data_IF_351807014073
#
_entry.id   IF_351807014073
#
_cell.length_a   1.000
_cell.length_b   1.000
_cell.length_c   1.000
_cell.angle_alpha   90.00
_cell.angle_beta   90.00
_cell.angle_gamma   90.00
#
_symmetry.space_group_name_H-M   'P 1'
#
loop_
_entity.id
_entity.type
_entity.pdbx_description
1 polymer ?
#
# COMPACT_ATOMS: atom_id res chain seq x y z
N UNK A 1 -55.37 10.30 -30.70
CA UNK A 1 -55.08 8.96 -30.84
C UNK A 1 -53.68 8.68 -30.53
N UNK A 2 -53.32 7.92 -29.15
CA UNK A 2 -52.11 7.59 -29.79
C UNK A 2 -52.33 5.99 -29.03
N UNK A 3 -52.05 5.11 -30.11
CA UNK A 3 -52.54 3.63 -29.91
C UNK A 3 -51.31 3.48 -28.84
N UNK A 4 -51.64 2.58 -27.82
CA UNK A 4 -50.53 1.93 -26.50
C UNK A 4 -50.00 1.02 -27.27
N UNK A 5 -48.75 1.20 -27.73
CA UNK A 5 -48.12 0.17 -28.58
C UNK A 5 -47.44 -0.98 -27.48
N UNK A 6 -49.19 -2.31 -28.23
CA UNK A 6 -48.34 -3.49 -27.26
C UNK A 6 -47.29 -3.95 -27.69
N UNK A 7 -45.93 -4.11 -27.52
CA UNK A 7 -45.05 -4.85 -27.83
C UNK A 7 -45.52 -6.59 -28.28
N UNK A 8 -46.32 -6.97 -28.78
CA UNK A 8 -46.43 -8.13 -29.08
C UNK A 8 -45.21 -8.78 -30.27
N UNK A 9 -44.66 -9.86 -29.63
CA UNK A 9 -43.45 -10.74 -29.80
C UNK A 9 -43.58 -11.77 -31.35
N UNK A 10 -43.20 -12.16 -32.17
CA UNK A 10 -43.66 -12.98 -32.88
C UNK A 10 -43.36 -14.26 -32.39
N UNK A 11 -44.51 -15.46 -33.01
CA UNK A 11 -45.08 -16.53 -32.39
C UNK A 11 -43.51 -17.67 -32.71
N UNK A 12 -42.73 -17.68 -33.30
CA UNK A 12 -41.39 -18.39 -32.93
C UNK A 12 -40.49 -17.74 -31.99
N UNK A 13 -41.14 -16.54 -31.19
CA UNK A 13 -40.43 -16.09 -30.35
C UNK A 13 -40.00 -17.13 -29.16
N UNK A 14 -38.74 -17.41 -29.07
CA UNK A 14 -38.18 -18.36 -27.76
C UNK A 14 -37.46 -17.67 -26.61
N UNK A 15 -37.75 -18.01 -25.67
CA UNK A 15 -37.47 -17.06 -23.88
C UNK A 15 -37.73 -18.40 -22.93
N UNK A 16 -36.93 -18.51 -21.86
CA UNK A 16 -36.99 -19.16 -20.70
C UNK A 16 -37.71 -18.49 -19.29
N UNK A 17 -37.95 -16.71 -19.91
CA UNK A 17 -39.03 -15.89 -18.90
C UNK A 17 -39.74 -15.40 -19.59
N UNK A 18 -40.89 -15.39 -19.39
CA UNK A 18 -42.35 -15.23 -20.10
C UNK A 18 -42.78 -14.25 -18.84
N UNK A 19 -43.43 -13.03 -19.14
CA UNK A 19 -44.31 -12.42 -18.60
C UNK A 19 -45.66 -12.52 -19.20
N UNK A 20 -46.86 -12.92 -18.41
CA UNK A 20 -48.17 -13.28 -20.11
C UNK A 20 -49.13 -12.47 -19.00
N UNK A 21 -50.76 -11.06 -19.33
CA UNK A 21 -51.57 -11.44 -19.02
C UNK A 21 -53.09 -11.79 -19.65
N UNK A 22 -53.73 -12.51 -19.78
CA UNK A 22 -54.61 -13.56 -20.19
C UNK A 22 -55.94 -12.89 -19.73
N UNK A 23 -56.95 -12.04 -20.49
CA UNK A 23 -58.00 -11.66 -19.99
C UNK A 23 -59.18 -13.22 -19.96
N UNK A 24 -59.50 -13.20 -18.69
CA UNK A 24 -60.91 -13.94 -18.48
C UNK A 24 -61.68 -13.55 -18.31
N UNK A 25 -62.63 -13.96 -19.63
CA UNK A 25 -64.00 -13.36 -19.69
C UNK A 25 -65.32 -14.40 -18.15
N UNK A 26 -64.46 -15.69 -18.48
CA UNK A 26 -65.29 -16.83 -17.64
C UNK A 26 -64.42 -17.34 -16.51
N UNK A 27 -65.56 -17.99 -15.84
CA UNK A 27 -64.72 -18.68 -14.69
C UNK A 27 -64.49 -20.08 -15.12
N UNK A 28 -64.76 -21.15 -15.96
CA UNK A 28 -64.95 -22.27 -16.44
C UNK A 28 -63.11 -22.38 -17.47
N UNK A 29 -62.89 -20.88 -18.57
CA UNK A 29 -61.85 -20.78 -18.77
C UNK A 29 -61.00 -19.96 -17.82
N UNK A 30 -61.20 -19.01 -17.38
CA UNK A 30 -59.84 -19.44 -15.83
C UNK A 30 -59.49 -20.52 -15.51
N UNK A 31 -60.51 -21.66 -15.03
CA UNK A 31 -60.42 -23.10 -14.54
C UNK A 31 -59.08 -23.84 -15.85
N UNK A 32 -59.83 -23.90 -16.83
CA UNK A 32 -58.90 -24.51 -17.56
C UNK A 32 -57.93 -23.52 -18.01
N UNK A 33 -57.56 -22.63 -18.10
CA UNK A 33 -55.61 -21.82 -18.14
C UNK A 33 -55.32 -22.67 -16.82
N UNK A 34 -55.67 -22.47 -15.60
CA UNK A 34 -55.19 -23.34 -14.24
C UNK A 34 -54.99 -24.35 -14.41
N UNK A 35 -55.62 -25.12 -14.78
CA UNK A 35 -55.60 -26.68 -15.03
C UNK A 35 -54.54 -26.83 -15.82
N UNK A 36 -54.70 -26.26 -16.79
CA UNK A 36 -53.75 -26.87 -18.02
C UNK A 36 -51.95 -26.41 -17.33
N UNK A 37 -51.58 -25.01 -16.82
CA UNK A 37 -50.74 -24.76 -16.53
C UNK A 37 -49.93 -25.97 -15.18
N UNK A 38 -51.13 -26.05 -14.42
CA UNK A 38 -50.68 -27.21 -13.21
C UNK A 38 -50.60 -28.34 -14.10
N UNK A 39 -51.07 -29.27 -14.66
CA UNK A 39 -50.23 -29.94 -16.02
C UNK A 39 -49.10 -30.07 -16.33
N UNK A 40 -48.76 -28.92 -16.99
CA UNK A 40 -47.89 -27.92 -17.30
C UNK A 40 -46.23 -28.34 -16.59
N UNK A 41 -46.92 -27.86 -14.98
CA UNK A 41 -46.21 -28.20 -13.87
C UNK A 41 -45.63 -29.63 -13.53
N UNK A 42 -46.42 -30.47 -13.37
CA UNK A 42 -46.35 -31.62 -12.97
C UNK A 42 -45.97 -32.39 -14.17
N UNK A 43 -45.50 -32.35 -15.50
CA UNK A 43 -44.74 -32.41 -16.37
C UNK A 43 -43.20 -31.88 -16.14
N UNK A 44 -42.46 -31.20 -15.32
CA UNK A 44 -41.60 -30.56 -15.06
C UNK A 44 -41.30 -29.56 -15.74
N UNK A 45 -41.60 -28.59 -16.51
CA UNK A 45 -41.61 -27.86 -17.29
C UNK A 45 -40.74 -26.37 -16.91
N UNK A 46 -41.62 -25.97 -15.44
CA UNK A 46 -41.10 -24.84 -14.67
C UNK A 46 -40.24 -25.05 -13.88
N UNK A 47 -39.26 -24.06 -13.57
CA UNK A 47 -38.67 -23.64 -12.22
C UNK A 47 -38.99 -22.91 -11.81
N UNK A 48 -40.10 -22.15 -12.04
CA UNK A 48 -40.55 -21.14 -11.12
C UNK A 48 -42.05 -20.96 -11.88
N UNK A 49 -42.99 -21.24 -11.42
CA UNK A 49 -44.64 -20.21 -12.28
C UNK A 49 -45.14 -19.40 -11.08
N UNK A 50 -45.29 -18.45 -11.37
CA UNK A 50 -46.73 -17.88 -10.37
C UNK A 50 -48.04 -17.27 -11.08
N UNK A 51 -48.84 -17.56 -10.89
CA UNK A 51 -50.65 -16.58 -11.45
C UNK A 51 -51.10 -16.21 -10.41
N UNK A 52 -51.07 -14.67 -10.86
CA UNK A 52 -52.37 -13.95 -9.25
C UNK A 52 -53.28 -13.88 -9.90
N UNK A 53 -54.06 -13.81 -9.04
CA UNK A 53 -55.81 -13.58 -8.53
C UNK A 53 -56.37 -12.54 -9.65
N UNK A 54 -57.76 -12.92 -10.08
CA UNK A 54 -58.14 -12.05 -10.60
C UNK A 54 -58.38 -10.78 -10.49
N UNK A 55 -57.52 -9.99 -11.92
CA UNK A 55 -57.85 -8.14 -11.64
C UNK A 55 -58.87 -7.95 -12.69
N UNK A 56 -59.28 -6.75 -12.31
CA UNK A 56 -60.22 -5.76 -13.39
C UNK A 56 -59.83 -4.69 -13.65
N UNK A 57 -59.50 -4.47 -14.97
CA UNK A 57 -59.17 -3.34 -16.09
C UNK A 57 -59.70 -1.91 -15.47
N UNK A 58 -58.91 -1.07 -14.53
CA UNK A 58 -58.97 0.47 -14.57
C UNK A 58 -59.42 1.21 -15.00
N UNK A 59 -58.32 1.55 -16.01
CA UNK A 59 -58.22 2.13 -17.14
C UNK A 59 -59.32 2.96 -18.06
N UNK A 60 -60.13 4.01 -18.05
CA UNK A 60 -61.41 4.53 -19.34
C UNK A 60 -61.02 4.41 -20.64
N UNK A 61 -59.98 5.06 -20.78
CA UNK A 61 -59.07 5.15 -21.94
C UNK A 61 -58.18 3.72 -22.38
N UNK A 62 -58.28 2.76 -22.08
CA UNK A 62 -57.86 1.57 -22.39
C UNK A 62 -58.95 0.57 -22.90
N UNK A 63 -58.53 -0.13 -23.98
CA UNK A 63 -59.76 -1.51 -24.22
C UNK A 63 -59.71 -2.41 -23.60
N UNK A 64 -59.61 -2.72 -22.28
CA UNK A 64 -59.35 -3.55 -21.02
C UNK A 64 -59.93 -2.92 -20.16
N UNK A 65 -60.08 -1.74 -19.93
CA UNK A 65 -61.41 -1.01 -19.07
C UNK A 65 -62.09 -2.34 -18.61
N UNK A 66 -63.07 -2.62 -17.45
CA UNK A 66 -63.80 -3.54 -16.71
C UNK A 66 -63.59 -4.68 -17.64
N UNK A 67 -61.86 -4.97 -18.24
CA UNK A 67 -61.91 -6.54 -18.72
C UNK A 67 -61.75 -7.43 -17.62
N UNK A 68 -62.10 -9.11 -16.77
CA UNK A 68 -61.40 -9.21 -16.04
C UNK A 68 -60.26 -10.03 -16.44
N UNK A 69 -59.03 -9.74 -15.86
CA UNK A 69 -57.46 -10.57 -16.32
C UNK A 69 -56.53 -11.10 -15.47
N UNK A 70 -55.92 -12.21 -15.71
CA UNK A 70 -54.73 -13.05 -14.49
C UNK A 70 -53.48 -12.47 -15.18
N UNK A 71 -52.28 -12.28 -14.75
CA UNK A 71 -50.88 -12.19 -14.83
C UNK A 71 -50.45 -13.12 -14.24
N UNK A 72 -49.43 -13.65 -15.05
CA UNK A 72 -48.66 -15.19 -14.95
C UNK A 72 -47.32 -14.43 -14.87
N UNK A 73 -46.48 -15.43 -14.57
CA UNK A 73 -45.01 -14.70 -14.32
C UNK A 73 -44.48 -16.56 -14.15
N UNK A 74 -43.90 -16.60 -15.54
CA UNK A 74 -43.28 -18.31 -15.72
C UNK A 74 -41.65 -18.27 -16.18
N UNK A 75 -40.95 -19.01 -15.73
CA UNK A 75 -39.42 -19.30 -15.71
C UNK A 75 -39.41 -20.92 -15.82
N UNK A 76 -39.09 -21.13 -17.13
CA UNK A 76 -39.41 -22.42 -17.95
C UNK A 76 -37.17 -22.99 -17.78
N UNK A 77 -37.49 -24.31 -17.17
CA UNK A 77 -36.19 -24.85 -17.67
C UNK A 77 -35.77 -24.96 -18.79
N UNK A 78 -36.15 -25.18 -20.09
CA UNK A 78 -35.70 -24.84 -21.11
C UNK A 78 -36.32 -23.90 -22.05
N UNK A 79 -35.52 -23.49 -23.08
CA UNK A 79 -36.83 -22.28 -24.05
C UNK A 79 -37.98 -22.45 -24.27
N UNK A 80 -38.91 -22.12 -24.27
CA UNK A 80 -40.20 -22.16 -24.85
C UNK A 80 -40.49 -20.82 -25.73
N UNK A 81 -41.18 -21.17 -26.41
CA UNK A 81 -41.48 -20.64 -27.86
C UNK A 81 -43.40 -20.08 -27.67
N UNK A 82 -43.27 -18.40 -27.56
CA UNK A 82 -45.06 -18.02 -27.40
C UNK A 82 -45.83 -18.91 -28.10
N UNK A 83 -45.89 -19.73 -29.29
CA UNK A 83 -46.65 -20.53 -30.01
C UNK A 83 -46.72 -21.66 -28.78
N UNK A 84 -45.81 -22.35 -28.10
CA UNK A 84 -45.73 -23.47 -27.51
C UNK A 84 -47.09 -22.94 -26.17
N UNK A 85 -46.32 -21.92 -25.44
CA UNK A 85 -47.03 -21.28 -24.50
C UNK A 85 -48.54 -21.17 -25.12
N UNK A 86 -48.99 -20.69 -25.46
CA UNK A 86 -50.37 -20.38 -26.22
C UNK A 86 -51.08 -21.66 -26.40
N UNK A 87 -50.24 -22.50 -27.29
CA UNK A 87 -51.04 -24.10 -27.36
C UNK A 87 -51.52 -24.72 -26.42
N UNK A 88 -50.26 -25.00 -25.13
CA UNK A 88 -50.95 -25.59 -24.52
C UNK A 88 -50.90 -25.39 -22.47
N UNK A 89 -51.63 -23.75 -22.40
CA UNK A 89 -52.21 -23.11 -21.69
C UNK A 89 -53.60 -23.00 -22.24
N UNK A 90 -53.95 -23.53 -23.56
CA UNK A 90 -55.15 -23.14 -24.60
C UNK A 90 -55.64 -21.66 -24.37
N UNK A 91 -54.35 -21.24 -24.62
CA UNK A 91 -55.13 -19.46 -24.74
C UNK A 91 -56.06 -19.27 -25.70
N UNK A 92 -57.11 -18.26 -25.40
CA UNK A 92 -57.99 -18.56 -26.60
C UNK A 92 -57.41 -16.97 -27.31
N UNK A 93 -56.98 -16.72 -28.19
CA UNK A 93 -56.58 -15.67 -28.58
C UNK A 93 -57.28 -14.24 -28.95
N UNK A 94 -58.93 -14.96 -29.31
CA UNK A 94 -60.17 -13.70 -29.80
C UNK A 94 -60.74 -13.53 -28.51
N UNK A 95 -59.95 -13.66 -27.35
CA UNK A 95 -60.26 -12.70 -25.77
C UNK A 95 -59.38 -11.84 -25.30
N UNK A 96 -58.12 -12.02 -26.24
CA UNK A 96 -57.27 -11.11 -26.13
C UNK A 96 -56.31 -11.19 -24.83
N UNK A 97 -54.90 -11.30 -24.60
CA UNK A 97 -53.66 -12.22 -23.74
C UNK A 97 -52.61 -10.36 -24.51
N UNK A 98 -51.52 -10.69 -23.33
CA UNK A 98 -50.17 -10.26 -23.85
C UNK A 98 -49.22 -11.21 -23.25
N UNK A 99 -48.31 -11.71 -24.10
CA UNK A 99 -47.32 -12.67 -23.36
C UNK A 99 -45.94 -12.03 -24.08
N UNK A 100 -45.14 -12.05 -23.54
CA UNK A 100 -43.82 -11.75 -23.61
C UNK A 100 -42.86 -11.84 -22.86
N UNK A 101 -41.13 -12.19 -23.75
CA UNK A 101 -40.17 -12.00 -22.55
C UNK A 101 -40.20 -11.21 -21.42
N UNK A 102 -39.76 -11.84 -20.17
CA UNK A 102 -39.82 -11.09 -19.33
C UNK A 102 -38.51 -9.76 -19.22
N UNK A 103 -38.96 -8.48 -19.04
CA UNK A 103 -37.89 -7.39 -19.21
C UNK A 103 -36.86 -8.29 -17.79
N UNK A 104 -35.97 -8.34 -18.19
CA UNK A 104 -34.66 -8.29 -17.18
C UNK A 104 -33.97 -7.32 -16.68
N UNK A 105 -34.09 -6.08 -16.82
CA UNK A 105 -33.94 -5.25 -16.19
C UNK A 105 -34.34 -4.69 -14.88
N UNK A 106 -35.72 -5.83 -14.57
CA UNK A 106 -36.40 -5.78 -13.08
C UNK A 106 -36.10 -6.97 -12.54
N UNK A 107 -35.94 -7.04 -10.94
CA UNK A 107 -35.97 -7.57 -10.36
C UNK A 107 -36.84 -8.74 -9.94
N UNK A 108 -36.34 -9.89 -10.30
CA UNK A 108 -37.49 -11.37 -10.08
C UNK A 108 -37.95 -10.94 -9.15
N UNK A 109 -38.18 -10.15 -7.36
CA UNK A 109 -38.82 -10.15 -6.33
C UNK A 109 -40.11 -8.97 -6.80
N UNK A 110 -39.41 -7.92 -7.12
CA UNK A 110 -40.20 -7.08 -7.98
C UNK A 110 -41.31 -7.78 -8.92
N UNK A 111 -40.78 -8.44 -9.92
CA UNK A 111 -41.52 -9.02 -10.81
C UNK A 111 -42.71 -9.87 -10.05
N UNK A 112 -42.44 -10.99 -8.89
CA UNK A 112 -43.35 -11.15 -8.09
C UNK A 112 -44.11 -10.43 -7.20
N UNK A 113 -44.16 -9.60 -6.69
CA UNK A 113 -44.42 -8.24 -5.93
C UNK A 113 -45.71 -7.99 -6.67
N UNK A 114 -45.07 -7.68 -7.97
CA UNK A 114 -46.23 -7.03 -8.98
C UNK A 114 -47.13 -7.81 -9.33
N UNK A 115 -46.98 -9.14 -9.20
CA UNK A 115 -48.25 -9.94 -9.90
C UNK A 115 -49.22 -10.11 -8.46
N UNK A 116 -48.94 -10.22 -7.21
CA UNK A 116 -49.46 -9.92 -5.99
C UNK A 116 -49.71 -9.09 -5.35
N UNK A 117 -49.89 -8.40 -5.84
CA UNK A 117 -50.18 -6.84 -5.72
C UNK A 117 -51.77 -6.85 -5.22
N UNK A 118 -52.16 -6.10 -3.98
CA UNK A 118 -53.69 -5.80 -4.33
C UNK A 118 -54.12 -4.80 -5.47
N UNK A 119 -53.68 -3.94 -6.13
CA UNK A 119 -54.01 -2.81 -6.41
C UNK A 119 -54.90 -3.85 -8.07
N UNK A 120 -55.84 -3.32 -8.22
CA UNK A 120 -56.74 -3.97 -9.24
C UNK A 120 -57.27 -5.40 -9.12
N UNK A 121 -56.99 -6.00 -7.84
CA UNK A 121 -57.40 -7.48 -7.39
C UNK A 121 -59.47 -7.49 -7.43
N UNK A 122 -59.77 -8.08 -7.51
CA UNK A 122 -60.94 -8.50 -7.54
C UNK A 122 -61.80 -8.80 -6.05
N UNK A 123 -60.76 -9.73 -5.35
CA UNK A 123 -60.79 -10.33 -4.34
C UNK A 123 -60.03 -9.25 -2.72
N UNK A 124 -60.85 -9.20 -1.74
CA UNK A 124 -60.09 -8.14 -0.76
C UNK A 124 -59.32 -9.26 0.44
N UNK A 125 -59.47 -10.23 -0.07
CA UNK A 125 -58.28 -11.28 0.92
C UNK A 125 -57.52 -11.36 -0.05
N UNK A 126 -56.08 -12.11 0.95
CA UNK A 126 -55.21 -11.96 0.43
C UNK A 126 -54.58 -13.56 0.25
N UNK A 127 -55.41 -14.57 0.34
CA UNK A 127 -55.53 -15.72 0.16
C UNK A 127 -55.87 -15.82 -1.19
N UNK A 128 -56.70 -15.05 -2.14
CA UNK A 128 -57.06 -14.89 -3.43
C UNK A 128 -56.22 -14.15 -4.25
N UNK A 129 -55.31 -13.59 -3.75
CA UNK A 129 -54.21 -12.76 -4.38
C UNK A 129 -53.08 -13.97 -5.61
N UNK A 130 -52.97 -14.51 -5.17
CA UNK A 130 -52.39 -15.96 -5.70
C UNK A 130 -53.21 -17.27 -6.53
N UNK A 131 -53.51 -17.64 -7.25
CA UNK A 131 -54.17 -18.83 -7.75
C UNK A 131 -53.12 -19.81 -7.71
N UNK A 132 -52.04 -19.74 -8.27
CA UNK A 132 -51.30 -20.68 -7.68
C UNK A 132 -49.85 -20.54 -8.05
N UNK A 133 -48.66 -21.16 -6.73
CA UNK A 133 -46.98 -20.56 -7.14
C UNK A 133 -46.64 -21.93 -6.96
N UNK A 134 -45.56 -21.97 -7.74
CA UNK A 134 -44.95 -23.19 -7.61
C UNK A 134 -43.29 -23.16 -7.87
N UNK A 135 -42.34 -23.99 -7.72
CA UNK A 135 -40.69 -24.12 -8.02
C UNK A 135 -40.34 -23.22 -7.01
N UNK A 136 -39.15 -22.60 -7.67
CA UNK A 136 -38.16 -21.51 -6.80
C UNK A 136 -37.77 -20.37 -7.57
N UNK A 137 -38.39 -19.22 -7.13
CA UNK A 137 -37.98 -18.50 -7.52
C UNK A 137 -36.29 -17.84 -7.47
N UNK A 138 -35.30 -17.50 -8.87
CA UNK A 138 -34.07 -17.40 -8.74
C UNK A 138 -33.66 -16.23 -8.25
N UNK A 139 -32.47 -16.28 -7.30
CA UNK A 139 -31.98 -14.86 -6.12
C UNK A 139 -32.02 -13.93 -7.84
N UNK A 140 -32.06 -12.49 -7.04
CA UNK A 140 -31.50 -11.24 -8.10
C UNK A 140 -30.11 -11.76 -8.39
N UNK A 141 -29.45 -11.75 -8.99
CA UNK A 141 -28.28 -11.76 -9.36
C UNK A 141 -27.60 -11.17 -10.13
N UNK A 142 -27.57 -9.51 -10.28
CA UNK A 142 -26.99 -8.38 -11.18
C UNK A 142 -28.11 -8.32 -11.64
N UNK A 143 -27.96 -6.62 -12.41
CA UNK A 143 -28.30 -6.27 -13.49
C UNK A 143 -29.66 -5.50 -13.61
N UNK A 144 -30.53 -6.08 -12.13
CA UNK A 144 -32.21 -5.19 -12.50
C UNK A 144 -31.87 -4.29 -10.92
N UNK A 145 -30.72 -4.24 -10.06
CA UNK A 145 -30.94 -3.57 -8.77
C UNK A 145 -30.73 -1.82 -9.05
N UNK A 146 -32.12 -1.29 -9.84
CA UNK A 146 -31.70 -0.24 -9.10
C UNK A 146 -31.17 0.69 -7.56
N UNK A 147 -29.87 1.23 -7.41
CA UNK A 147 -29.43 1.49 -6.57
C UNK A 147 -30.54 2.14 -5.23
N UNK A 148 -30.94 1.53 -4.71
CA UNK A 148 -31.43 1.95 -3.44
C UNK A 148 -30.35 2.64 -2.74
N UNK A 149 -30.42 3.72 -2.43
CA UNK A 149 -29.46 4.85 -1.24
C UNK A 149 -28.92 3.94 -0.46
N UNK A 150 -27.42 4.52 -0.04
CA UNK A 150 -26.55 3.17 0.67
C UNK A 150 -27.05 3.41 1.76
N UNK A 151 -27.64 1.68 1.29
CA UNK A 151 -27.78 1.21 2.84
C UNK A 151 -26.33 1.48 3.87
N UNK A 152 -25.84 1.76 4.47
CA UNK A 152 -25.07 1.95 5.34
C UNK A 152 -24.60 0.23 5.61
N UNK A 153 -23.64 0.09 4.52
CA UNK A 153 -22.74 -1.17 5.07
C UNK A 153 -21.94 -0.93 6.35
N UNK A 154 -21.84 -1.38 7.55
CA UNK A 154 -21.37 -0.78 8.75
C UNK A 154 -19.74 -0.79 7.96
N UNK A 155 -19.27 0.34 8.54
CA UNK A 155 -18.20 1.23 7.64
C UNK A 155 -17.33 -0.20 7.53
N UNK A 156 -16.53 -1.35 8.15
CA UNK A 156 -15.55 -1.87 8.25
C UNK A 156 -14.79 -2.69 7.23
N UNK A 157 -15.75 -2.80 6.10
CA UNK A 157 -15.59 -3.92 4.98
C UNK A 157 -16.14 -3.56 3.61
N UNK A 158 -16.20 -2.66 2.91
CA UNK A 158 -15.72 -2.17 1.67
C UNK A 158 -14.50 -2.51 1.81
N UNK A 159 -14.09 -3.32 0.65
CA UNK A 159 -12.91 -3.82 -0.26
C UNK A 159 -12.59 -2.47 -0.97
N UNK A 160 -11.53 -1.46 -0.06
CA UNK A 160 -11.03 -0.16 -0.94
C UNK A 160 -10.82 -0.42 -2.04
N UNK A 161 -10.76 0.49 -2.92
CA UNK A 161 -10.30 0.11 -4.29
C UNK A 161 -8.78 0.38 -4.12
N UNK A 162 -7.88 0.36 -5.17
CA UNK A 162 -6.38 0.52 -5.03
C UNK A 162 -6.18 1.95 -4.75
N UNK A 163 -7.24 2.62 -5.69
CA UNK A 163 -7.09 4.37 -5.69
C UNK A 163 -7.25 4.78 -4.29
N UNK A 164 -8.30 4.32 -3.49
CA UNK A 164 -8.72 4.80 -2.50
C UNK A 164 -7.69 4.40 -1.37
N UNK A 165 -6.98 3.07 -1.07
CA UNK A 165 -5.92 2.94 -0.64
C UNK A 165 -4.77 3.69 -0.79
N UNK A 166 -4.41 4.01 -1.82
CA UNK A 166 -3.25 5.12 -2.63
C UNK A 166 -3.52 6.01 -1.83
N UNK A 167 -4.49 6.67 -2.25
CA UNK A 167 -4.80 8.06 -1.40
C UNK A 167 -5.02 7.83 0.17
N UNK A 168 -5.33 7.18 1.31
CA UNK A 168 -5.33 6.57 2.50
C UNK A 168 -3.61 6.06 2.96
N UNK A 169 -3.20 5.79 2.29
CA UNK A 169 -1.55 5.60 2.37
C UNK A 169 -0.85 6.79 2.22
N UNK A 170 -0.89 7.33 1.24
CA UNK A 170 -0.74 8.63 1.31
C UNK A 170 -0.49 9.45 2.58
N UNK A 171 -2.00 10.26 2.71
CA UNK A 171 -2.25 10.86 4.51
C UNK A 171 -1.44 9.75 5.20
N UNK A 172 -1.59 8.59 5.49
CA UNK A 172 -0.64 7.91 6.43
C UNK A 172 0.82 8.11 6.44
N UNK A 173 1.16 8.32 5.52
CA UNK A 173 2.68 8.58 5.10
C UNK A 173 2.86 10.07 5.63
N UNK A 174 2.35 11.27 4.74
CA UNK A 174 1.98 12.35 5.34
C UNK A 174 2.45 12.71 6.64
N UNK A 175 1.82 11.92 7.27
CA UNK A 175 1.65 11.97 8.83
C UNK A 175 2.65 11.29 9.45
N UNK A 176 3.60 11.17 8.92
CA UNK A 176 4.82 10.23 9.28
C UNK A 176 4.91 8.55 10.06
N UNK A 177 3.19 7.96 9.64
CA UNK A 177 2.82 6.93 9.90
C UNK A 177 3.16 5.78 9.14
N UNK A 178 4.27 5.73 8.70
CA UNK A 178 4.51 4.61 7.34
C UNK A 178 4.81 3.16 7.97
N UNK A 179 4.75 3.05 8.77
CA UNK A 179 4.88 1.45 9.71
C UNK A 179 3.11 1.06 9.55
N UNK A 180 2.27 1.72 10.10
CA UNK A 180 0.93 2.02 9.96
C UNK A 180 0.26 1.53 8.96
N UNK A 181 0.49 2.62 7.51
CA UNK A 181 0.14 2.28 5.93
C UNK A 181 0.88 0.55 5.92
N UNK A 182 2.12 0.56 6.56
CA UNK A 182 2.57 -1.06 5.79
C UNK A 182 1.59 -1.85 6.74
N UNK A 183 1.42 -1.96 7.64
CA UNK A 183 0.71 -2.75 8.12
C UNK A 183 -0.91 -3.22 7.98
N UNK A 184 -1.25 -2.08 7.76
CA UNK A 184 -3.09 -1.77 6.77
C UNK A 184 -2.87 -2.31 5.72
N UNK A 185 -2.07 -2.13 4.69
CA UNK A 185 -1.96 -2.59 3.45
C UNK A 185 -0.34 -3.07 2.92
N UNK A 186 0.02 -4.07 3.09
CA UNK A 186 1.35 -4.30 3.08
C UNK A 186 1.34 -5.01 1.65
N UNK A 187 0.81 -5.51 0.81
CA UNK A 187 1.03 -5.33 -0.69
C UNK A 187 1.07 -3.64 -1.93
N UNK A 188 0.40 -3.21 -1.32
CA UNK A 188 0.10 -2.23 -1.65
C UNK A 188 1.20 -0.75 -1.76
N UNK A 189 2.10 -0.91 -0.22
CA UNK A 189 2.89 -0.02 0.35
C UNK A 189 4.12 -0.72 0.13
N UNK A 190 3.76 -2.09 -0.42
CA UNK A 190 5.41 -2.32 -1.18
C UNK A 190 5.58 -2.36 -2.82
N UNK A 191 4.71 -2.03 -3.48
CA UNK A 191 4.31 -1.40 -4.68
C UNK A 191 4.38 -0.03 -4.84
N UNK A 192 3.43 0.75 -3.75
CA UNK A 192 3.65 2.55 -4.49
C UNK A 192 4.37 3.00 -2.96
N UNK A 193 4.41 2.68 -2.07
CA UNK A 193 4.73 3.24 -1.27
C UNK A 193 6.02 4.45 -0.81
N UNK A 194 7.28 3.81 -1.43
CA UNK A 194 8.04 4.36 -1.74
C UNK A 194 8.00 5.54 -3.07
N UNK A 195 7.16 4.91 -4.40
CA UNK A 195 7.05 6.01 -4.58
C UNK A 195 5.98 7.32 -4.43
N UNK A 196 4.99 6.95 -3.62
CA UNK A 196 4.32 7.65 -2.75
C UNK A 196 5.00 8.73 -1.31
N UNK A 197 6.34 8.31 -1.38
CA UNK A 197 7.39 9.30 -0.19
C UNK A 197 7.99 9.94 -1.53
N UNK A 198 8.54 9.66 -2.16
CA UNK A 198 8.81 10.30 -3.29
C UNK A 198 8.69 11.61 -4.07
N UNK A 199 6.53 11.33 -4.11
CA UNK A 199 6.31 12.57 -4.47
C UNK A 199 6.09 13.76 -3.41
N UNK A 200 6.29 12.88 -1.98
CA UNK A 200 6.46 14.52 -1.36
C UNK A 200 7.93 15.42 -1.52
N UNK A 201 7.89 16.64 -2.03
CA UNK A 201 8.77 17.60 -1.72
C UNK A 201 9.46 17.51 -0.78
N UNK A 202 10.81 17.42 -0.34
CA UNK A 202 11.29 16.96 0.17
C UNK A 202 11.54 18.42 1.27
N UNK A 203 10.59 18.59 2.09
CA UNK A 203 10.16 19.41 3.33
C UNK A 203 11.98 19.11 4.32
N UNK A 204 12.28 20.31 4.27
CA UNK A 204 13.52 20.50 4.33
C UNK A 204 13.01 20.26 6.32
N UNK A 205 14.18 18.60 6.30
CA UNK A 205 13.98 18.00 7.70
C UNK A 205 15.17 19.11 8.54
N UNK A 206 14.41 20.03 9.61
CA UNK A 206 14.86 21.08 10.47
C UNK A 206 15.61 19.91 11.20
N UNK A 207 16.64 19.96 10.87
CA UNK A 207 18.20 18.97 11.69
C UNK A 207 18.51 19.54 12.76
N UNK A 208 17.80 20.21 13.59
CA UNK A 208 18.07 21.13 14.68
C UNK A 208 18.88 19.85 15.86
N UNK A 209 19.87 20.02 16.28
CA UNK A 209 20.02 18.92 17.18
C UNK A 209 20.46 17.88 17.11
N UNK A 210 20.71 16.90 15.85
CA UNK A 210 21.32 15.84 15.46
C UNK A 210 22.43 15.85 14.85
N UNK A 211 23.42 15.45 15.13
CA UNK A 211 24.99 14.93 14.35
C UNK A 211 25.82 16.41 15.25
N UNK A 212 25.81 16.22 16.38
CA UNK A 212 27.13 17.67 17.16
C UNK A 212 28.85 17.21 17.12
N UNK A 213 28.58 15.92 16.60
CA UNK A 213 30.07 16.12 16.81
C UNK A 213 30.51 16.20 15.27
N UNK A 214 31.86 17.04 15.82
CA UNK A 214 32.67 16.86 14.12
C UNK A 214 33.37 15.68 13.62
N UNK A 215 33.11 16.43 12.33
CA UNK A 215 33.67 15.76 11.40
C UNK A 215 35.04 15.22 11.40
N UNK A 216 35.62 13.41 11.73
CA UNK A 216 36.88 13.24 12.15
C UNK A 216 37.62 12.43 10.70
N UNK A 217 38.87 12.60 10.91
CA UNK A 217 39.70 12.53 9.69
C UNK A 217 40.92 11.50 10.45
N UNK A 218 40.93 10.21 10.40
CA UNK A 218 41.98 9.77 11.28
C UNK A 218 43.23 9.21 9.79
N UNK A 219 44.17 9.59 10.38
CA UNK A 219 45.03 8.89 9.96
C UNK A 219 46.40 8.20 10.07
N UNK A 220 47.03 7.33 9.73
CA UNK A 220 48.09 5.95 10.26
C UNK A 220 48.27 4.73 9.49
N UNK A 221 49.50 4.27 9.83
CA UNK A 221 49.82 3.13 9.15
C UNK A 221 48.62 2.06 9.44
N UNK A 222 48.41 0.82 8.56
CA UNK A 222 48.15 -0.41 9.00
C UNK A 222 48.21 -0.64 10.71
N UNK A 223 47.60 -1.21 11.10
CA UNK A 223 47.35 -2.46 12.53
C UNK A 223 47.99 -1.23 14.15
N UNK A 224 47.26 0.04 13.42
CA UNK A 224 47.46 1.07 14.26
C UNK A 224 46.18 1.70 15.09
N UNK A 225 45.53 0.91 14.85
CA UNK A 225 44.40 1.00 15.30
C UNK A 225 43.07 1.98 15.23
N UNK A 226 42.90 2.57 14.19
CA UNK A 226 41.82 3.10 13.64
C UNK A 226 40.83 3.00 13.41
N UNK A 227 40.43 2.00 12.77
CA UNK A 227 39.06 1.86 12.90
C UNK A 227 38.26 0.80 13.92
N UNK A 228 39.34 0.38 14.66
CA UNK A 228 38.84 -0.59 16.25
C UNK A 228 39.03 0.90 17.23
N UNK A 229 39.16 1.82 16.86
CA UNK A 229 39.31 3.25 18.50
C UNK A 229 37.75 3.93 17.52
N UNK A 230 37.65 3.81 16.71
CA UNK A 230 36.56 4.80 16.65
C UNK A 230 35.29 3.95 15.97
N UNK A 231 35.37 2.43 16.22
CA UNK A 231 34.42 1.38 16.32
C UNK A 231 34.17 1.57 17.72
N UNK A 232 35.12 1.37 18.83
CA UNK A 232 34.64 1.65 20.07
C UNK A 232 34.19 2.67 20.46
N UNK A 233 34.92 3.92 20.11
CA UNK A 233 34.03 5.74 20.53
C UNK A 233 32.73 5.44 19.85
N UNK A 234 32.43 4.97 18.52
CA UNK A 234 31.22 5.41 17.66
C UNK A 234 30.23 4.42 17.38
N UNK A 235 30.56 3.17 17.97
CA UNK A 235 29.82 2.19 17.56
C UNK A 235 28.66 1.91 16.80
N UNK A 236 27.23 2.55 16.83
CA UNK A 236 26.52 2.83 16.34
C UNK A 236 26.59 3.72 14.67
N UNK A 237 27.48 3.10 13.85
CA UNK A 237 27.66 3.97 12.73
C UNK A 237 27.94 2.83 11.27
N UNK A 238 27.20 3.88 10.31
CA UNK A 238 26.93 2.72 9.28
C UNK A 238 28.07 3.17 8.51
N UNK A 239 28.53 1.91 8.34
CA UNK A 239 29.69 1.45 7.19
C UNK A 239 29.32 1.89 5.63
N UNK A 240 29.74 2.52 5.27
CA UNK A 240 29.59 3.08 3.65
C UNK A 240 30.81 2.02 2.90
N UNK A 241 29.67 1.20 1.57
CA UNK A 241 30.18 0.79 0.74
C UNK A 241 31.39 1.92 0.09
N UNK A 242 32.64 2.06 0.31
CA UNK A 242 33.17 2.95 -1.28
C UNK A 242 33.54 2.54 -2.58
N UNK A 243 33.06 1.55 -3.12
CA UNK A 243 32.87 0.97 -4.23
C UNK A 243 32.10 2.20 -5.05
N UNK A 244 30.40 2.31 -4.64
CA UNK A 244 29.70 2.64 -5.34
C UNK A 244 29.15 3.90 -4.36
N UNK A 245 28.47 4.86 -5.27
CA UNK A 245 27.37 5.85 -4.64
C UNK A 245 26.14 5.52 -3.67
N UNK A 246 25.99 4.43 -3.73
CA UNK A 246 24.83 4.46 -3.36
C UNK A 246 24.49 4.00 -1.58
N UNK A 247 23.66 4.55 -0.86
CA UNK A 247 23.32 4.37 0.44
C UNK A 247 22.89 3.03 1.43
N UNK A 248 22.90 2.06 0.75
CA UNK A 248 22.18 0.79 0.81
C UNK A 248 22.21 0.39 2.33
N UNK A 249 21.02 0.02 2.77
CA UNK A 249 21.24 0.17 4.57
C UNK A 249 20.98 1.03 5.31
N UNK A 250 21.52 2.27 5.11
CA UNK A 250 21.52 3.46 5.88
C UNK A 250 20.35 3.60 6.64
N UNK A 251 20.25 3.86 7.66
CA UNK A 251 19.00 4.25 8.25
C UNK A 251 19.57 5.25 9.36
N UNK A 252 18.62 6.59 9.23
CA UNK A 252 18.89 7.32 10.14
C UNK A 252 18.75 7.63 11.39
N UNK A 253 17.73 6.46 11.75
CA UNK A 253 17.04 6.39 13.50
C UNK A 253 17.95 5.48 14.03
N UNK A 254 18.81 4.37 13.43
CA UNK A 254 19.32 3.41 13.42
C UNK A 254 21.16 3.82 13.96
N UNK A 255 21.48 4.91 12.65
CA UNK A 255 22.72 5.30 12.17
C UNK A 255 23.03 6.18 13.02
N UNK A 256 24.24 6.55 14.01
CA UNK A 256 24.46 8.55 14.76
C UNK A 256 25.66 8.85 13.54
N UNK A 257 26.34 7.87 13.17
CA UNK A 257 27.49 8.27 12.31
C UNK A 257 27.94 7.08 10.65
N UNK A 258 28.41 8.22 10.17
CA UNK A 258 28.99 7.16 9.05
C UNK A 258 30.51 7.01 8.36
N UNK A 259 31.05 5.97 9.00
CA UNK A 259 32.45 5.54 8.48
C UNK A 259 32.48 4.98 7.08
N UNK A 260 33.50 5.93 6.75
CA UNK A 260 34.45 6.17 5.54
C UNK A 260 35.73 5.37 5.70
N UNK A 261 35.52 3.42 5.65
CA UNK A 261 36.62 2.92 5.98
C UNK A 261 37.68 2.97 5.27
N UNK A 262 38.71 2.93 5.76
CA UNK A 262 40.55 2.59 4.52
C UNK A 262 40.32 3.68 3.35
N UNK A 263 39.75 4.57 3.22
CA UNK A 263 39.71 6.29 1.79
C UNK A 263 41.49 5.90 1.56
N UNK A 264 41.34 5.61 0.17
CA UNK A 264 42.33 6.58 -0.41
C UNK A 264 42.01 6.86 -1.70
N UNK A 265 43.61 7.54 -2.11
CA UNK A 265 43.28 8.07 -3.76
C UNK A 265 42.94 7.53 -4.92
N UNK A 266 42.76 6.12 -5.23
CA UNK A 266 42.17 5.39 -5.90
C UNK A 266 40.44 5.42 -5.80
N UNK A 267 39.65 5.57 -4.57
CA UNK A 267 38.64 5.13 -4.25
C UNK A 267 38.30 6.92 -4.33
N UNK A 268 38.67 7.66 -4.03
CA UNK A 268 38.54 9.42 -4.76
C UNK A 268 38.94 9.80 -5.78
N UNK A 269 39.31 9.17 -6.27
CA UNK A 269 39.02 9.21 -7.58
C UNK A 269 38.01 8.86 -8.44
N UNK A 270 37.34 7.69 -8.08
CA UNK A 270 36.24 7.18 -8.27
C UNK A 270 35.16 7.69 -7.92
N UNK A 271 35.07 8.27 -6.22
CA UNK A 271 33.54 8.64 -6.00
C UNK A 271 33.60 10.28 -6.63
N UNK A 272 35.11 11.08 -6.43
CA UNK A 272 35.06 12.37 -7.12
C UNK A 272 35.03 13.27 -6.09
N UNK A 273 35.76 14.26 -5.40
CA UNK A 273 36.07 14.83 -4.33
C UNK A 273 35.09 15.41 -4.00
N UNK A 274 34.32 16.01 -5.21
CA UNK A 274 33.09 16.76 -4.63
C UNK A 274 31.78 15.76 -3.55
N UNK A 275 32.00 14.41 -3.85
CA UNK A 275 31.10 13.92 -2.85
C UNK A 275 31.72 13.82 -1.43
N UNK A 276 33.02 13.99 -1.05
CA UNK A 276 33.15 13.92 0.12
C UNK A 276 32.66 15.67 0.54
N UNK A 277 33.03 16.21 0.02
CA UNK A 277 31.96 17.67 0.41
C UNK A 277 31.04 18.05 0.53
N UNK A 278 30.07 17.15 -0.56
CA UNK A 278 28.37 16.75 -0.27
C UNK A 278 28.42 16.28 1.20
N UNK A 279 28.71 14.84 1.70
CA UNK A 279 28.26 14.32 2.46
C UNK A 279 28.97 14.96 4.04
N UNK A 280 29.64 15.99 3.52
CA UNK A 280 30.29 16.56 4.72
C UNK A 280 29.94 17.82 5.00
N UNK A 281 28.42 18.65 4.62
CA UNK A 281 27.80 19.89 4.02
C UNK A 281 26.99 19.65 5.52
N UNK A 282 26.76 20.42 6.10
CA UNK A 282 26.02 20.61 7.09
C UNK A 282 23.99 21.22 7.27
N UNK A 283 24.44 21.84 5.82
CA UNK A 283 22.56 21.93 5.29
C UNK A 283 22.04 20.56 5.06
N UNK A 284 23.08 18.78 5.32
CA UNK A 284 22.42 17.82 4.82
C UNK A 284 22.92 17.42 3.25
N UNK A 285 22.04 15.97 3.36
CA UNK A 285 22.86 15.99 1.82
C UNK A 285 21.80 14.42 1.14
N UNK A 286 21.78 14.75 -0.15
CA UNK A 286 20.70 13.87 -0.66
C UNK A 286 21.24 11.93 -0.47
N UNK A 287 20.69 11.18 0.40
CA UNK A 287 21.43 9.53 -0.41
C UNK A 287 20.17 9.00 -1.16
N UNK A 288 20.69 8.16 -1.97
CA UNK A 288 20.34 7.31 -2.94
C UNK A 288 20.65 5.68 -2.53
N UNK A 289 19.05 5.16 -2.28
CA UNK A 289 18.99 3.85 -1.93
C UNK A 289 18.44 2.98 -2.83
N UNK A 290 19.11 2.11 -2.90
CA UNK A 290 18.21 1.05 -4.18
C UNK A 290 16.71 0.54 -3.29
N UNK A 291 15.87 0.80 -4.25
CA UNK A 291 14.39 0.59 -4.75
C UNK A 291 13.10 1.57 -3.27
N UNK A 292 14.63 3.05 -3.00
CA UNK A 292 13.73 3.93 -1.83
C UNK A 292 13.71 5.46 -2.87
N UNK A 293 13.17 5.85 -2.32
CA UNK A 293 13.02 7.72 -2.93
C UNK A 293 14.31 8.11 -1.95
N UNK A 294 15.04 9.01 -3.06
CA UNK A 294 15.58 9.74 -2.63
C UNK A 294 15.61 10.65 -1.12
N UNK A 295 16.24 10.45 -0.42
CA UNK A 295 16.36 10.96 0.73
C UNK A 295 16.84 12.17 1.78
N UNK A 296 16.46 13.30 2.15
CA UNK A 296 17.64 14.00 2.73
C UNK A 296 18.09 13.74 4.03
N UNK A 297 19.34 13.46 4.25
CA UNK A 297 20.04 12.91 5.71
C UNK A 297 21.07 13.94 5.86
N UNK A 298 21.28 14.35 7.30
CA UNK A 298 22.16 14.84 7.37
C UNK A 298 23.12 13.44 9.02
N UNK A 299 24.49 13.37 8.70
CA UNK A 299 25.44 12.39 9.43
C UNK A 299 26.94 12.86 9.85
N UNK A 300 27.60 12.66 11.10
CA UNK A 300 28.90 13.04 11.15
C UNK A 300 29.42 11.69 10.46
N UNK A 301 30.46 12.46 9.52
CA UNK A 301 31.39 11.50 8.76
C UNK A 301 32.53 11.17 9.27
N UNK A 302 33.33 9.85 9.58
CA UNK A 302 34.01 9.55 10.06
C UNK A 302 35.18 9.03 9.19
N UNK A 303 35.97 9.23 8.86
CA UNK A 303 36.86 8.78 7.96
C UNK A 303 38.12 7.82 8.21
N UNK A 304 38.32 6.78 8.29
CA UNK A 304 40.15 5.87 8.40
C UNK A 304 40.33 5.75 6.81
N UNK A 305 42.18 6.52 6.87
CA UNK A 305 43.04 6.77 6.11
C UNK A 305 44.48 6.11 6.17
N UNK A 306 45.42 5.62 5.31
CA UNK A 306 46.66 5.61 5.25
C UNK A 306 47.78 7.09 5.42
N UNK A 307 46.71 7.55 4.42
CA UNK A 307 46.94 9.06 3.91
C UNK A 307 46.27 10.07 4.89
N UNK A 308 47.65 11.26 4.81
CA UNK A 308 47.02 12.01 5.36
C UNK A 308 45.93 13.19 4.35
N UNK A 309 44.75 14.46 4.33
CA UNK A 309 44.54 14.77 2.68
C UNK A 309 44.91 15.55 2.19
N UNK A 310 46.26 16.18 2.43
CA UNK A 310 47.13 16.76 1.89
C UNK A 310 47.93 15.87 1.37
N UNK A 311 48.77 14.26 1.08
CA UNK A 311 48.80 13.02 0.92
C UNK A 311 47.69 12.55 -0.36
N UNK A 312 46.42 12.67 0.25
CA UNK A 312 45.35 11.62 -0.26
C UNK A 312 45.47 12.37 -1.39
N UNK A 313 44.96 14.01 -1.74
CA UNK A 313 44.52 15.20 -2.79
C UNK A 313 45.77 15.41 -3.55
N UNK A 314 46.82 15.21 -3.32
CA UNK A 314 48.58 14.78 -4.48
C UNK A 314 48.47 13.94 -5.15
N UNK A 315 47.94 13.06 -4.56
CA UNK A 315 47.72 11.53 -5.36
C UNK A 315 46.18 11.76 -6.43
N UNK A 316 45.65 12.22 -6.52
CA UNK A 316 44.47 12.20 -6.87
C UNK A 316 44.89 13.26 -8.69
N UNK A 317 44.78 12.51 -9.81
CA UNK A 317 45.13 12.87 -11.26
C UNK A 317 44.10 14.04 -11.64
N UNK A 318 42.18 13.81 -10.89
CA UNK A 318 41.76 14.57 -11.58
C UNK A 318 41.29 15.76 -11.18
N UNK A 319 42.04 16.03 -9.72
CA UNK A 319 41.65 17.41 -8.84
C UNK A 319 42.00 18.66 -9.40
N UNK A 320 41.60 19.31 -9.76
CA UNK A 320 41.42 20.96 -10.59
C UNK A 320 41.58 21.75 -9.26
N UNK A 321 42.33 22.93 -9.13
CA UNK A 321 42.60 23.81 -7.92
C UNK A 321 42.55 22.97 -6.58
N UNK A 322 44.02 22.18 -6.42
CA UNK A 322 44.73 21.62 -5.39
C UNK A 322 44.66 22.23 -3.98
N UNK A 323 45.23 23.14 -3.65
CA UNK A 323 45.17 23.71 -2.90
C UNK A 323 43.68 24.46 -2.38
N UNK A 324 43.06 24.90 -3.15
CA UNK A 324 41.23 25.19 -3.03
C UNK A 324 40.78 23.86 -2.36
N UNK A 325 40.73 22.76 -2.63
CA UNK A 325 40.40 21.44 -2.33
C UNK A 325 40.90 21.15 -0.82
N UNK A 326 41.98 21.12 -0.96
CA UNK A 326 42.59 21.00 0.37
C UNK A 326 42.23 21.73 1.39
N UNK A 327 42.08 23.13 1.32
CA UNK A 327 41.47 24.06 2.50
C UNK A 327 39.82 23.56 2.55
N UNK A 328 39.40 23.50 1.57
CA UNK A 328 38.37 23.39 1.52
C UNK A 328 37.55 21.87 2.84
N UNK A 329 38.69 20.79 2.58
CA UNK A 329 38.29 19.56 3.07
C UNK A 329 39.05 19.57 4.82
N UNK A 330 39.98 20.29 4.82
CA UNK A 330 40.43 20.72 6.37
C UNK A 330 39.80 21.37 7.38
N UNK A 331 39.06 22.08 6.51
CA UNK A 331 37.73 23.47 7.11
C UNK A 331 36.46 21.98 8.06
N UNK A 332 36.40 20.79 7.06
CA UNK A 332 35.14 20.42 7.43
C UNK A 332 35.33 19.36 8.36
N UNK A 333 36.81 18.38 8.43
CA UNK A 333 37.24 17.55 9.21
C UNK A 333 38.52 18.13 10.09
N UNK A 334 37.93 17.59 11.47
CA UNK A 334 39.05 17.26 12.54
C UNK A 334 40.06 15.73 11.99
N UNK A 335 40.88 16.75 11.54
CA UNK A 335 42.47 15.64 10.71
C UNK A 335 43.36 15.62 11.87
N UNK A 336 43.74 14.27 12.53
CA UNK A 336 44.06 14.07 13.49
C UNK A 336 45.39 12.45 13.10
N UNK A 337 46.26 12.38 13.33
CA UNK A 337 46.84 10.78 13.52
C UNK A 337 46.41 10.44 14.49
N UNK A 338 46.44 8.93 14.32
CA UNK A 338 46.08 8.18 15.66
C UNK A 338 46.94 8.01 16.94
N UNK A 339 47.80 8.05 16.54
CA UNK A 339 48.39 8.10 17.80
C UNK A 339 48.22 9.24 18.27
N UNK A 340 48.24 10.54 17.99
CA UNK A 340 47.65 11.84 18.46
C UNK A 340 46.55 11.69 19.05
N UNK A 341 45.72 11.05 18.45
CA UNK A 341 43.82 10.74 19.46
C UNK A 341 44.07 9.98 20.61
N UNK A 342 44.74 8.98 20.14
CA UNK A 342 45.49 7.40 21.44
C UNK A 342 45.88 8.51 22.69
N UNK A 343 46.65 9.32 22.18
CA UNK A 343 47.30 10.35 23.81
C UNK A 343 46.39 11.11 23.95
N UNK A 344 45.47 11.33 23.38
CA UNK A 344 44.33 12.61 23.74
C UNK A 344 43.71 11.82 24.54
N UNK A 345 43.09 10.56 24.63
CA UNK A 345 42.18 9.72 24.60
C UNK A 345 42.75 9.45 26.32
N UNK A 346 43.82 8.98 26.63
CA UNK A 346 44.89 8.25 27.74
C UNK A 346 44.98 6.91 27.75
N UNK A 347 44.65 6.33 25.88
CA UNK A 347 44.27 5.18 25.59
C UNK A 347 44.98 4.19 24.65
N UNK A 348 45.62 3.53 25.01
CA UNK A 348 46.67 2.79 23.83
C UNK A 348 46.37 1.50 23.52
N UNK A 349 46.82 0.88 22.55
CA UNK A 349 46.08 -0.34 22.07
C UNK A 349 47.30 -1.77 23.00
N UNK A 350 46.75 -2.20 23.27
CA UNK A 350 47.24 -3.80 24.08
C UNK A 350 48.36 -4.55 23.44
N UNK A 351 49.39 -4.96 23.67
CA UNK A 351 50.28 -5.94 23.25
C UNK A 351 49.88 -6.84 21.88
N UNK A 352 50.61 -7.02 20.92
CA UNK A 352 50.63 -7.60 19.31
C UNK A 352 49.92 -8.98 20.08
N UNK A 353 50.73 -9.68 20.55
CA UNK A 353 50.37 -10.79 21.68
C UNK A 353 48.90 -11.32 22.26
N UNK A 354 48.70 -10.37 22.98
CA UNK A 354 47.25 -10.09 23.76
C UNK A 354 45.94 -9.91 22.55
N UNK A 355 45.95 -9.26 21.79
CA UNK A 355 45.48 -9.16 20.54
C UNK A 355 45.04 -10.15 19.52
N UNK A 356 46.00 -10.82 19.27
CA UNK A 356 45.90 -12.04 18.37
C UNK A 356 45.54 -13.65 19.56
N UNK A 357 45.22 -13.28 20.83
CA UNK A 357 44.64 -14.00 21.69
C UNK A 357 43.98 -13.74 21.52
N UNK A 358 42.88 -12.55 21.83
CA UNK A 358 41.45 -11.94 21.73
C UNK A 358 40.84 -12.39 20.61
N UNK A 359 41.31 -12.54 19.43
CA UNK A 359 40.78 -12.47 18.05
C UNK A 359 40.69 -14.40 18.04
N UNK A 360 41.84 -15.32 18.74
CA UNK A 360 41.46 -16.68 18.79
C UNK A 360 40.29 -16.73 19.16
N UNK A 361 40.07 -16.01 20.49
CA UNK A 361 38.71 -16.11 21.41
C UNK A 361 37.51 -15.58 20.98
N UNK A 362 37.71 -15.35 19.57
CA UNK A 362 36.24 -14.82 19.18
C UNK A 362 35.53 -13.11 20.23
N UNK A 363 36.58 -12.86 20.39
CA UNK A 363 36.34 -11.01 20.81
C UNK A 363 35.99 -10.36 20.08
N UNK A 364 34.63 -10.12 20.00
CA UNK A 364 33.91 -9.02 18.46
C UNK A 364 33.93 -7.67 20.02
N UNK A 365 34.23 -7.06 20.87
CA UNK A 365 34.61 -6.16 21.76
C UNK A 365 35.39 -5.39 21.17
N UNK A 366 35.54 -3.88 20.78
CA UNK A 366 36.87 -3.56 20.19
C UNK A 366 37.28 -2.99 21.60
N UNK A 367 36.25 -2.36 22.80
CA UNK A 367 36.89 -2.02 23.81
C UNK A 367 37.96 -2.71 24.46
N UNK A 368 38.16 -3.97 24.65
CA UNK A 368 39.11 -4.56 24.89
C UNK A 368 40.60 -4.62 24.34
N UNK A 369 40.38 -3.90 22.85
CA UNK A 369 41.79 -3.85 22.52
C UNK A 369 42.35 -2.65 22.60
N UNK A 370 42.15 -1.52 23.85
CA UNK A 370 42.45 -0.81 24.47
C UNK A 370 42.77 -1.23 25.98
N UNK A 371 43.62 -0.44 26.44
CA UNK A 371 44.34 0.00 27.96
C UNK A 371 44.57 1.80 28.61
N UNK A 372 44.11 1.94 29.44
CA UNK A 372 43.87 3.28 30.53
C UNK A 372 45.23 3.34 30.26
N UNK A 373 46.04 4.68 30.23
CA UNK A 373 47.73 4.23 29.41
C UNK A 373 47.51 6.03 29.92
N UNK A 374 48.71 5.97 30.57
CA UNK A 374 49.12 7.65 31.35
C UNK A 374 50.82 7.64 30.08
N UNK A 375 50.75 8.39 29.10
CA UNK A 375 51.60 8.88 28.22
C UNK A 375 52.95 9.41 28.75
N UNK A 376 52.50 10.33 29.60
CA UNK A 376 53.51 11.22 30.16
C UNK A 376 54.76 10.52 31.04
N UNK A 377 53.94 9.13 31.95
CA UNK A 377 54.85 8.38 32.70
C UNK A 377 55.37 7.17 31.84
N UNK A 378 54.22 6.93 30.68
CA UNK A 378 54.96 5.73 29.99
C UNK A 378 54.35 4.51 30.91
N UNK A 379 53.42 4.67 31.43
CA UNK A 379 52.51 2.96 32.15
C UNK A 379 51.23 2.97 31.76
N UNK A 380 50.99 1.78 32.02
CA UNK A 380 49.27 1.80 32.30
C UNK A 380 49.19 2.22 33.84
N UNK A 381 47.81 2.48 33.81
CA UNK A 381 47.35 3.13 35.02
C UNK A 381 46.86 2.13 35.56
N UNK A 382 46.39 0.99 35.13
CA UNK A 382 45.63 0.10 36.03
C UNK A 382 44.50 0.43 35.79
N UNK A 383 43.90 1.73 35.62
CA UNK A 383 42.72 2.18 35.55
C UNK A 383 41.44 1.23 34.65
N UNK A 384 40.20 1.07 34.91
CA UNK A 384 39.50 0.57 33.51
C UNK A 384 39.08 1.39 32.69
N UNK A 385 39.21 1.44 31.35
CA UNK A 385 38.81 2.44 30.61
C UNK A 385 37.14 3.04 30.54
N UNK A 386 37.12 4.46 30.79
CA UNK A 386 35.88 4.82 30.33
C UNK A 386 34.92 4.31 29.59
N UNK A 387 33.60 4.90 29.37
CA UNK A 387 32.38 4.79 28.31
C UNK A 387 32.93 5.48 27.34
N UNK A 388 32.33 4.97 26.18
CA UNK A 388 32.27 5.92 25.01
C UNK A 388 31.91 7.06 24.76
N UNK A 389 30.97 7.57 25.65
CA UNK A 389 30.67 9.00 25.65
C UNK A 389 31.71 9.52 26.22
N UNK A 390 32.31 9.50 27.39
CA UNK A 390 33.59 10.50 27.78
C UNK A 390 34.34 10.59 26.74
N UNK A 391 35.07 9.69 26.16
CA UNK A 391 35.83 9.82 25.00
C UNK A 391 35.44 10.82 23.87
N UNK A 392 33.79 10.45 23.19
CA UNK A 392 33.30 11.73 22.36
C UNK A 392 33.21 13.30 23.27
N UNK A 393 32.97 13.07 24.73
CA UNK A 393 32.82 14.54 25.19
C UNK A 393 34.25 15.21 24.89
N UNK A 394 35.32 14.40 25.50
CA UNK A 394 36.83 15.15 25.19
C UNK A 394 37.60 15.08 24.00
N UNK A 395 37.21 14.88 22.43
CA UNK A 395 37.01 14.97 21.23
C UNK A 395 36.14 16.29 21.00
N UNK A 396 35.29 16.62 21.36
CA UNK A 396 34.16 17.29 21.04
C UNK A 396 34.99 18.92 21.60
N UNK A 397 35.20 18.85 23.23
CA UNK A 397 35.93 19.59 23.89
C UNK A 397 37.05 20.14 23.44
N UNK A 398 37.77 18.95 22.83
CA UNK A 398 39.01 19.04 21.97
C UNK A 398 39.09 19.79 20.67
N UNK A 399 38.17 19.78 20.02
CA UNK A 399 37.57 20.29 18.75
C UNK A 399 37.19 21.65 19.21
N UNK A 400 36.16 22.15 19.77
CA UNK A 400 35.93 23.29 20.35
C UNK A 400 37.27 24.31 20.70
N UNK A 401 38.19 23.78 21.23
CA UNK A 401 38.88 24.08 21.95
C UNK A 401 40.61 25.17 21.33
N UNK A 402 40.80 24.23 19.87
CA UNK A 402 41.33 24.18 19.06
C UNK A 402 40.38 25.53 17.49
N UNK A 403 39.01 25.35 17.72
CA UNK A 403 37.93 26.41 16.59
C UNK A 403 38.07 27.29 17.55
N UNK A 404 38.46 28.61 16.83
CA UNK A 404 37.95 29.96 17.07
C UNK A 404 36.89 30.43 17.31
N UNK A 405 36.28 31.20 17.68
CA UNK A 405 34.57 31.48 18.04
C UNK A 405 34.37 31.74 16.54
N UNK A 406 33.24 31.01 16.11
CA UNK A 406 32.76 30.77 14.68
C UNK A 406 31.43 30.10 15.11
N UNK A 407 30.47 30.43 15.90
CA UNK A 407 29.08 30.29 16.01
C UNK A 407 28.65 31.62 15.47
#
# INVERSE_FOLDING_TARGET
MSSTNTKQVAYSTEDRQWDARINVQDEDYLQSIIDNIVLENAHGKFKYILVGGVEIGTRPNQSDYQVKHIHVAAIFHNRASKASIIKNWDIVEGKGYYLVPRNRDLPYQGWKDHHSKEFSKISSDKKDWILFEEGKLPKDQGQGVKRKGPVLRSESKKKMTTDDVIIDMRRLIEDGKAEEAFALYPRNYMIYGERIKGMFNQKKKAFFGKHTDPHLYLYGFTGTGKTSLLQFIYGNYYKKNLENRFWDLYDEEVHTHVMLEDLDSLVLDRLGVQFIKTISDEAGFAIDQTYKAPQLTRATILVTSNQDIDQLINCCDEVELIESTKAALKRRFYQLRVDQLQRLLGLKLIPDYDRKMLKKQGNEDPSKLYMDYDYLQDCPTGLPIKSPEHYRQLIKDKYRSFGVSGL
#
